data_IF_845304615674
#
_entry.id   IF_845304615674
#
_cell.length_a   1.000
_cell.length_b   1.000
_cell.length_c   1.000
_cell.angle_alpha   90.00
_cell.angle_beta   90.00
_cell.angle_gamma   90.00
#
_symmetry.space_group_name_H-M   'P 1'
#
loop_
_entity.id
_entity.type
_entity.pdbx_description
1 polymer ?
#
# COMPACT_ATOMS: atom_id res chain seq x y z
N UNK A 1 0.13 -28.54 -6.99
CA UNK A 1 1.03 -26.96 -6.82
C UNK A 1 0.41 -26.00 -6.21
N UNK A 2 0.56 -25.20 -5.31
CA UNK A 2 0.30 -24.29 -4.91
C UNK A 2 -0.83 -23.09 -5.87
N UNK A 3 -1.47 -22.91 -5.91
CA UNK A 3 -2.60 -22.05 -6.50
C UNK A 3 -1.83 -20.35 -6.03
N UNK A 4 -0.59 -20.09 -6.57
CA UNK A 4 -0.23 -18.41 -5.97
C UNK A 4 -1.46 -17.34 -6.35
N UNK A 5 -2.34 -17.59 -5.06
CA UNK A 5 -3.18 -16.82 -5.36
C UNK A 5 -2.49 -15.22 -5.35
N UNK A 6 -2.74 -14.94 -6.28
CA UNK A 6 -1.78 -13.40 -6.93
C UNK A 6 -3.08 -12.57 -6.52
N UNK A 7 -2.56 -11.31 -5.46
CA UNK A 7 -3.43 -10.20 -5.02
C UNK A 7 -4.35 -9.50 -6.40
N UNK A 8 -5.71 -9.64 -6.52
CA UNK A 8 -5.90 -8.61 -7.63
C UNK A 8 -5.17 -6.80 -7.60
N UNK A 9 -5.19 -6.52 -8.55
CA UNK A 9 -5.08 -4.87 -8.38
C UNK A 9 -5.99 -4.01 -7.42
N UNK A 10 -7.35 -5.09 -7.58
CA UNK A 10 -8.55 -4.09 -7.02
C UNK A 10 -8.20 -4.65 -5.32
N UNK A 11 -8.09 -5.84 -5.22
CA UNK A 11 -8.22 -6.25 -3.77
C UNK A 11 -7.09 -5.31 -3.16
N UNK A 12 -5.36 -4.75 -3.99
CA UNK A 12 -4.75 -4.01 -3.17
C UNK A 12 -4.76 -2.64 -3.24
N UNK A 13 -5.67 -2.01 -3.74
CA UNK A 13 -6.44 -0.71 -3.78
C UNK A 13 -7.75 -0.79 -2.58
N UNK A 14 -8.32 -1.52 -2.55
CA UNK A 14 -8.98 -1.15 -1.36
C UNK A 14 -7.95 -1.77 -0.25
N UNK A 15 -6.90 -2.74 -0.19
CA UNK A 15 -5.94 -2.69 1.58
C UNK A 15 -5.27 -1.45 1.57
N UNK A 16 -5.36 -0.83 0.54
CA UNK A 16 -4.30 0.34 0.79
C UNK A 16 -5.23 1.61 0.97
N UNK A 17 -6.34 1.53 0.50
CA UNK A 17 -7.53 3.04 0.79
C UNK A 17 -7.51 2.25 2.46
N UNK A 18 -8.20 1.16 2.73
CA UNK A 18 -8.71 1.17 4.14
C UNK A 18 -7.43 1.49 4.93
N UNK A 19 -6.08 1.35 4.49
CA UNK A 19 -4.80 1.53 5.57
C UNK A 19 -4.71 3.10 6.10
N UNK A 20 -4.68 3.89 4.40
CA UNK A 20 -4.80 5.38 4.08
C UNK A 20 -5.92 5.91 5.63
N UNK A 21 -6.87 5.24 5.19
CA UNK A 21 -8.07 6.06 6.18
C UNK A 21 -8.16 5.32 7.84
N UNK A 22 -6.86 4.79 8.06
CA UNK A 22 -6.12 5.19 9.37
C UNK A 22 -5.72 6.29 9.84
N UNK A 23 -5.50 7.40 9.04
CA UNK A 23 -5.11 8.79 9.01
C UNK A 23 -6.13 9.23 10.00
N UNK A 24 -5.32 10.41 11.05
CA UNK A 24 -5.76 10.85 12.18
C UNK A 24 -7.30 12.04 11.51
N UNK A 25 -8.27 11.90 12.38
CA UNK A 25 -9.62 12.37 11.86
C UNK A 25 -10.31 13.79 11.81
N UNK A 26 -8.52 14.70 11.97
CA UNK A 26 -8.26 16.12 11.70
C UNK A 26 -7.50 16.25 10.01
N UNK A 27 -7.16 15.29 9.99
CA UNK A 27 -6.56 14.99 8.28
C UNK A 27 -7.52 15.09 7.61
N UNK A 28 -7.54 16.18 6.51
CA UNK A 28 -8.43 16.25 5.56
C UNK A 28 -7.52 15.73 4.01
N UNK A 29 -8.05 14.86 3.62
CA UNK A 29 -7.32 13.97 2.51
C UNK A 29 -8.84 13.07 1.93
N UNK A 30 -8.21 13.37 0.34
CA UNK A 30 -9.32 12.68 -0.53
C UNK A 30 -8.24 11.20 -0.64
N UNK A 31 -8.52 9.94 -0.31
CA UNK A 31 -8.01 8.73 -0.10
C UNK A 31 -8.02 8.11 -1.48
N UNK A 32 -8.96 8.10 -2.21
CA UNK A 32 -9.40 7.56 -3.84
C UNK A 32 -8.11 8.70 -4.66
N UNK A 33 -8.20 9.72 -4.40
CA UNK A 33 -7.24 10.79 -5.03
C UNK A 33 -5.69 10.78 -4.79
N UNK A 34 -5.48 10.45 -3.34
CA UNK A 34 -4.44 9.94 -2.69
C UNK A 34 -3.71 8.59 -3.40
N UNK A 35 -4.44 7.88 -3.52
CA UNK A 35 -3.88 6.20 -3.58
C UNK A 35 -3.98 6.16 -4.97
N UNK A 36 -4.54 6.75 -5.69
CA UNK A 36 -4.75 6.58 -7.20
C UNK A 36 -3.21 7.56 -7.47
N UNK A 37 -2.41 8.75 -6.99
CA UNK A 37 -1.37 9.52 -7.53
C UNK A 37 -0.24 8.66 -6.79
N UNK A 38 -0.31 7.81 -5.21
CA UNK A 38 0.64 7.10 -4.99
C UNK A 38 0.78 5.72 -5.94
N UNK A 39 -0.33 5.43 -6.22
CA UNK A 39 0.08 3.87 -7.29
C UNK A 39 0.73 4.56 -8.51
N UNK A 40 0.18 5.67 -9.27
CA UNK A 40 0.89 6.12 -9.99
C UNK A 40 2.41 6.62 -10.30
N UNK A 41 2.70 6.62 -8.46
CA UNK A 41 4.11 7.27 -8.37
C UNK A 41 5.08 6.43 -8.55
N UNK A 42 6.22 7.41 -9.48
CA UNK A 42 7.62 6.71 -10.13
C UNK A 42 8.79 6.99 -9.03
N UNK A 43 8.50 8.65 -8.09
CA UNK A 43 9.59 8.60 -7.61
C UNK A 43 9.54 7.40 -6.42
N UNK A 44 8.81 6.96 -5.93
CA UNK A 44 8.65 6.09 -5.10
C UNK A 44 8.48 4.43 -5.65
N UNK A 45 9.76 3.56 -4.64
CA UNK A 45 9.72 2.11 -4.64
C UNK A 45 8.50 1.52 -3.63
N UNK A 46 8.52 0.21 -4.18
CA UNK A 46 7.24 -0.68 -3.64
C UNK A 46 7.74 -0.35 -2.13
N UNK A 47 8.83 0.25 -1.71
CA UNK A 47 9.25 -0.53 0.40
C UNK A 47 9.17 0.99 0.38
N UNK A 48 9.07 1.98 -0.24
CA UNK A 48 8.92 3.54 0.20
C UNK A 48 6.85 3.78 -0.09
N UNK A 49 6.43 3.17 -0.49
CA UNK A 49 5.05 3.13 -1.04
C UNK A 49 4.45 2.38 0.20
N UNK A 50 4.88 1.28 0.84
CA UNK A 50 4.32 0.87 1.66
C UNK A 50 4.61 1.43 3.02
N UNK A 51 6.19 2.68 3.09
CA UNK A 51 6.36 2.99 4.36
C UNK A 51 5.55 4.35 4.69
N UNK A 52 4.68 5.22 3.72
CA UNK A 52 3.62 6.18 3.17
C UNK A 52 2.83 5.29 3.55
N UNK A 53 2.40 4.28 2.86
CA UNK A 53 0.97 3.69 3.87
C UNK A 53 1.28 3.29 5.17
N UNK A 54 2.22 2.93 5.65
CA UNK A 54 2.14 2.43 6.77
C UNK A 54 2.19 3.74 8.14
N UNK A 55 2.87 5.09 7.54
CA UNK A 55 3.04 5.96 8.34
C UNK A 55 1.50 6.80 8.25
N UNK A 56 0.45 6.46 7.58
CA UNK A 56 -0.61 6.91 7.22
C UNK A 56 -1.46 7.71 8.61
N UNK A 57 -1.25 7.32 9.83
CA UNK A 57 -1.77 7.24 11.39
C UNK A 57 -1.25 8.67 11.45
N UNK A 58 0.36 8.32 11.54
CA UNK A 58 1.17 9.73 12.60
C UNK A 58 1.45 10.51 11.53
N UNK A 59 1.48 10.66 9.84
CA UNK A 59 1.24 11.65 8.80
C UNK A 59 0.59 12.72 9.38
N UNK A 60 0.58 14.13 9.41
CA UNK A 60 0.16 15.42 9.47
C UNK A 60 0.09 16.08 8.10
N UNK A 61 -1.24 16.74 8.27
CA UNK A 61 -2.12 17.39 7.14
C UNK A 61 -0.70 17.97 5.73
N UNK A 62 0.35 18.80 6.75
CA UNK A 62 1.64 19.01 5.52
C UNK A 62 2.26 18.05 4.78
N UNK A 63 2.39 17.07 5.96
CA UNK A 63 3.41 15.92 5.15
C UNK A 63 2.26 15.10 3.86
N UNK A 64 0.76 15.14 4.33
CA UNK A 64 0.26 14.68 3.01
C UNK A 64 0.02 15.59 1.17
N UNK A 65 -0.60 16.67 2.06
CA UNK A 65 -0.14 17.66 1.48
C UNK A 65 1.15 18.17 0.37
N UNK A 66 2.27 17.68 0.82
CA UNK A 66 3.86 17.74 0.24
C UNK A 66 3.95 16.07 -0.63
N UNK A 67 3.73 15.07 -0.29
CA UNK A 67 3.26 14.14 -1.11
C UNK A 67 2.56 14.37 -2.08
N UNK A 68 1.49 14.62 -1.84
CA UNK A 68 0.28 15.06 -2.93
C UNK A 68 0.79 15.85 -4.04
N UNK A 69 1.49 16.97 -3.38
CA UNK A 69 2.33 17.65 -4.25
C UNK A 69 2.97 17.22 -4.87
N UNK A 70 4.05 16.69 -4.64
CA UNK A 70 5.23 16.25 -5.71
C UNK A 70 4.71 14.91 -6.53
N UNK A 71 3.78 14.30 -6.10
CA UNK A 71 2.88 13.28 -7.22
C UNK A 71 2.08 13.83 -8.14
N UNK A 72 1.68 15.20 -8.23
CA UNK A 72 1.08 16.09 -9.35
C UNK A 72 1.77 15.84 -10.05
N UNK A 73 3.18 17.20 -9.38
CA UNK A 73 4.52 17.58 -10.21
C UNK A 73 4.63 16.74 -10.93
N UNK A 74 5.07 15.17 -10.57
CA UNK A 74 4.87 14.01 -11.50
C UNK A 74 4.34 13.84 -12.08
N UNK A 75 3.53 13.56 -12.15
CA UNK A 75 2.04 13.14 -12.71
C UNK A 75 1.83 13.56 -14.20
N UNK A 76 2.03 15.64 -13.75
CA UNK A 76 1.88 16.18 -15.24
C UNK A 76 3.55 16.02 -16.15
N UNK A 77 4.75 15.98 -15.26
CA UNK A 77 6.35 15.46 -15.88
C UNK A 77 6.13 14.16 -16.93
N UNK A 78 5.13 13.34 -16.28
CA UNK A 78 4.82 11.94 -17.12
C UNK A 78 4.33 12.24 -17.76
N UNK A 79 3.48 13.11 -18.17
CA UNK A 79 2.42 13.15 -18.95
C UNK A 79 2.72 13.83 -20.37
N UNK A 80 3.55 14.85 -20.32
CA UNK A 80 4.54 15.51 -21.21
C UNK A 80 5.60 14.47 -21.40
N UNK A 81 6.13 13.60 -20.86
CA UNK A 81 7.04 12.65 -21.66
C UNK A 81 6.73 11.47 -21.98
N UNK A 82 5.44 11.24 -22.07
CA UNK A 82 4.33 10.03 -22.27
C UNK A 82 3.82 10.28 -23.68
N UNK A 83 3.65 12.13 -24.21
CA UNK A 83 3.91 12.28 -26.00
C UNK A 83 5.31 11.88 -26.67
N UNK A 84 6.58 12.17 -26.00
CA UNK A 84 7.68 12.04 -26.17
C UNK A 84 8.21 10.60 -26.61
N UNK A 85 7.79 9.72 -25.58
CA UNK A 85 8.56 8.47 -25.04
C UNK A 85 7.10 7.51 -24.79
N UNK A 86 6.23 7.56 -25.36
CA UNK A 86 5.07 6.09 -25.22
C UNK A 86 5.48 4.94 -25.21
N UNK A 87 6.64 4.12 -25.90
CA UNK A 87 7.20 2.86 -25.52
C UNK A 87 7.81 2.75 -24.35
N UNK A 88 8.53 3.99 -23.89
CA UNK A 88 9.17 3.58 -22.54
C UNK A 88 8.09 3.92 -21.37
N UNK A 89 7.58 4.56 -21.42
CA UNK A 89 5.95 5.35 -20.25
C UNK A 89 4.84 3.89 -20.52
N UNK A 90 4.78 3.39 -21.55
CA UNK A 90 4.32 1.72 -21.53
C UNK A 90 5.21 0.45 -20.64
N UNK A 91 6.40 0.59 -20.61
CA UNK A 91 7.00 -0.32 -19.66
C UNK A 91 7.20 0.18 -18.35
N UNK A 92 7.03 1.57 -17.84
CA UNK A 92 7.29 1.76 -16.87
C UNK A 92 5.68 1.79 -16.44
N UNK A 93 4.46 1.97 -16.66
CA UNK A 93 3.71 1.64 -16.05
C UNK A 93 2.96 0.11 -15.59
N UNK A 94 3.75 -1.22 -16.87
CA UNK A 94 3.65 -2.10 -16.43
C UNK A 94 4.79 -2.48 -14.91
N UNK A 95 5.62 -1.64 -14.94
CA UNK A 95 6.38 -1.48 -14.12
C UNK A 95 6.11 -1.81 -12.47
N UNK A 96 5.24 -0.42 -12.58
CA UNK A 96 4.35 0.11 -11.41
C UNK A 96 3.46 -0.76 -11.24
N UNK A 97 2.60 -1.32 -12.22
CA UNK A 97 1.02 -2.12 -12.11
C UNK A 97 1.85 -3.48 -10.88
N UNK A 98 3.12 -3.90 -11.37
CA UNK A 98 3.70 -5.35 -11.22
C UNK A 98 4.10 -4.75 -9.58
N UNK A 99 4.82 -3.81 -9.60
CA UNK A 99 5.48 -2.90 -8.07
C UNK A 99 4.11 -3.08 -6.84
N UNK A 100 2.69 -2.52 -7.64
CA UNK A 100 1.41 -2.55 -6.88
C UNK A 100 0.70 -3.71 -6.59
N UNK A 101 0.83 -4.42 -7.48
CA UNK A 101 0.76 -5.75 -6.79
C UNK A 101 1.59 -6.57 -5.89
N UNK A 102 2.84 -6.47 -6.00
CA UNK A 102 4.02 -7.03 -5.11
C UNK A 102 3.75 -5.98 -3.70
N UNK A 103 3.25 -5.17 -3.84
CA UNK A 103 3.22 -4.60 -2.52
C UNK A 103 1.32 -4.93 -1.29
N UNK A 104 0.47 -5.31 -2.54
CA UNK A 104 -0.59 -6.33 -1.82
C UNK A 104 -0.16 -7.58 -1.15
N UNK A 105 0.71 -8.35 -2.23
CA UNK A 105 1.43 -9.29 -1.56
C UNK A 105 1.47 -8.80 -0.37
N UNK A 106 2.54 -8.18 -0.09
CA UNK A 106 3.44 -7.83 1.29
C UNK A 106 2.52 -7.69 2.05
N UNK A 107 1.47 -6.92 2.30
CA UNK A 107 0.32 -7.21 3.12
C UNK A 107 -0.80 -8.05 3.41
N UNK A 108 -0.92 -8.94 2.77
CA UNK A 108 -1.54 -9.93 2.52
C UNK A 108 -0.81 -11.14 3.22
N UNK A 109 0.12 -11.29 3.05
CA UNK A 109 1.12 -12.01 3.72
C UNK A 109 1.50 -11.85 5.67
N UNK A 110 1.48 -10.21 5.87
CA UNK A 110 1.89 -9.81 7.17
C UNK A 110 0.76 -10.44 7.97
N UNK A 111 -0.78 -10.12 7.46
CA UNK A 111 -1.93 -10.22 7.42
C UNK A 111 -2.25 -11.39 8.42
N UNK A 112 -1.92 -12.54 6.85
CA UNK A 112 -1.70 -14.16 7.62
C UNK A 112 -0.85 -14.31 8.63
N UNK A 113 0.61 -14.06 8.66
CA UNK A 113 1.27 -14.41 9.19
C UNK A 113 0.97 -14.05 10.74
N UNK A 114 0.20 -12.79 11.11
CA UNK A 114 0.17 -12.68 12.45
C UNK A 114 -1.44 -13.01 12.99
N UNK A 115 -1.83 -13.16 11.72
CA UNK A 115 -2.95 -14.12 11.99
C UNK A 115 -3.19 -15.36 12.66
N UNK A 116 -1.81 -16.11 12.36
CA UNK A 116 -1.30 -17.54 12.06
C UNK A 116 -0.65 -17.65 13.96
N UNK A 117 0.05 -16.15 14.27
CA UNK A 117 0.83 -16.17 15.46
C UNK A 117 0.06 -15.91 16.09
N UNK A 118 -1.46 -14.84 16.06
CA UNK A 118 -2.54 -14.69 17.10
C UNK A 118 -3.42 -16.21 17.58
N UNK A 119 -3.45 -17.09 16.68
CA UNK A 119 -3.79 -18.19 16.68
C UNK A 119 -3.12 -19.46 17.88
N UNK A 120 -1.89 -19.27 17.47
CA UNK A 120 -0.60 -20.10 18.07
C UNK A 120 -0.77 -19.59 19.47
N UNK A 121 -0.67 -18.32 19.86
CA UNK A 121 -0.41 -17.58 21.17
C UNK A 121 -1.76 -17.75 21.97
N UNK A 122 -2.91 -18.09 21.07
CA UNK A 122 -4.85 -18.06 21.67
C UNK A 122 -4.49 -19.68 22.11
N UNK A 123 -3.78 -20.88 21.35
CA UNK A 123 -4.08 -22.12 21.68
C UNK A 123 -2.80 -22.46 23.05
N UNK A 124 -1.94 -21.69 23.39
CA UNK A 124 -1.20 -21.53 24.16
C UNK A 124 -1.35 -21.31 25.39
N UNK A 125 -2.10 -20.27 25.25
CA UNK A 125 -2.79 -19.56 26.79
C UNK A 125 -4.08 -20.12 26.98
N UNK A 126 -4.74 -21.03 26.09
CA UNK A 126 -5.90 -21.72 26.66
C UNK A 126 -5.28 -23.20 27.17
N UNK A 127 -4.68 -23.40 26.50
CA UNK A 127 -3.32 -24.84 27.17
C UNK A 127 -2.81 -24.91 28.50
N UNK A 128 -2.12 -23.56 28.30
CA UNK A 128 -2.01 -23.15 30.41
C UNK A 128 -3.17 -23.00 31.43
N UNK A 129 -4.23 -22.27 30.53
CA UNK A 129 -5.27 -22.30 31.63
C UNK A 129 -6.00 -23.80 32.11
N UNK A 130 -5.94 -24.36 31.29
CA UNK A 130 -6.67 -25.93 31.20
C UNK A 130 -5.73 -26.57 32.31
N UNK A 131 -4.45 -26.41 32.52
CA UNK A 131 -3.25 -27.43 33.03
C UNK A 131 -3.28 -26.46 34.57
N UNK A 132 -3.95 -25.30 34.78
CA UNK A 132 -4.12 -24.61 35.93
C UNK A 132 -2.75 -24.07 36.58
N UNK A 133 -1.94 -23.31 35.84
CA UNK A 133 -0.82 -22.54 35.94
C UNK A 133 -1.11 -21.05 35.48
#
# INVERSE_FOLDING_TARGET
MSEAITITEQEVDKVVSELLHLHSKDIVIDVEEFSDLLKHSLSLNTLEKKRVVDAAPTLSQFQFDELKKVFVEERGKFRELAKEHPEDIKKLLHKQQTEWIHLGDMYKNEKENKEKQGEDQSKIDDIKAGLGL
#
